data_IF_757434395531
#
_entry.id   IF_757434395531
#
_cell.length_a   1.000
_cell.length_b   1.000
_cell.length_c   1.000
_cell.angle_alpha   90.00
_cell.angle_beta   90.00
_cell.angle_gamma   90.00
#
_symmetry.space_group_name_H-M   'P 1'
#
loop_
_entity.id
_entity.type
_entity.pdbx_description
1 polymer ?
#
# COMPACT_ATOMS: atom_id res chain seq x y z
N UNK A 1 -4.59 33.91 -7.10
CA UNK A 1 -5.36 32.56 -7.48
C UNK A 1 -4.10 31.52 -6.96
N UNK A 2 -3.33 31.33 -7.27
CA UNK A 2 -2.26 30.18 -7.15
C UNK A 2 -2.08 30.06 -5.41
N UNK A 3 -1.64 31.25 -4.58
CA UNK A 3 -1.66 30.86 -3.46
C UNK A 3 -2.88 30.05 -2.31
N UNK A 4 -3.94 30.66 -2.82
CA UNK A 4 -5.29 29.86 -2.37
C UNK A 4 -5.17 28.62 -2.60
N UNK A 5 -4.90 27.73 -4.08
CA UNK A 5 -4.87 26.72 -4.77
C UNK A 5 -3.88 26.19 -3.90
N UNK A 6 -2.68 26.21 -3.73
CA UNK A 6 -1.34 25.46 -3.11
C UNK A 6 -2.18 25.39 -1.05
N UNK A 7 -2.90 26.78 -0.15
CA UNK A 7 -3.22 26.36 0.79
C UNK A 7 -4.25 25.33 1.02
N UNK A 8 -5.35 25.42 -0.29
CA UNK A 8 -6.25 24.09 -0.06
C UNK A 8 -5.40 22.80 -0.27
N UNK A 9 -4.87 22.83 -1.24
CA UNK A 9 -3.78 21.42 -1.69
C UNK A 9 -3.25 20.96 -0.52
N UNK A 10 -2.37 21.83 0.65
CA UNK A 10 -2.10 21.21 1.78
C UNK A 10 -2.83 21.03 2.72
N UNK A 11 -3.95 21.72 3.03
CA UNK A 11 -4.94 21.17 4.01
C UNK A 11 -5.25 20.03 3.69
N UNK A 12 -6.27 19.31 2.43
CA UNK A 12 -6.38 18.54 1.90
C UNK A 12 -5.08 16.78 2.15
N UNK A 13 -3.79 17.17 1.66
CA UNK A 13 -2.72 16.67 2.40
C UNK A 13 -2.88 16.27 3.52
N UNK A 14 -3.28 17.36 4.17
CA UNK A 14 -3.06 17.06 5.86
C UNK A 14 -4.45 16.56 6.26
N UNK A 15 -5.37 16.63 5.92
CA UNK A 15 -6.56 15.54 5.83
C UNK A 15 -6.52 14.36 5.70
N UNK A 16 -5.89 14.11 4.74
CA UNK A 16 -5.32 12.79 3.98
C UNK A 16 -4.60 11.92 4.67
N UNK A 17 -3.06 12.82 5.32
CA UNK A 17 -2.65 12.22 6.17
C UNK A 17 -2.86 11.68 7.64
N UNK A 18 -3.55 12.45 8.37
CA UNK A 18 -4.49 12.24 9.32
C UNK A 18 -5.01 11.15 9.34
N UNK A 19 -5.95 11.31 8.54
CA UNK A 19 -7.22 9.81 7.83
C UNK A 19 -6.35 8.65 7.81
N UNK A 20 -5.12 8.83 7.14
CA UNK A 20 -4.12 7.93 6.96
C UNK A 20 -3.69 6.78 8.55
N UNK A 21 -2.77 8.01 9.12
CA UNK A 21 -2.21 7.46 10.55
C UNK A 21 -3.69 7.16 11.38
N UNK A 22 -4.37 7.84 11.21
CA UNK A 22 -5.69 6.82 12.38
C UNK A 22 -5.62 5.71 11.62
N UNK A 23 -6.04 5.24 10.30
CA UNK A 23 -6.62 3.79 9.56
C UNK A 23 -5.84 3.11 10.47
N UNK A 24 -3.79 3.19 10.24
CA UNK A 24 -3.44 2.19 10.60
C UNK A 24 -3.02 2.39 12.02
N UNK A 25 -3.05 2.94 12.93
CA UNK A 25 -3.57 2.66 14.25
C UNK A 25 -4.55 2.12 14.76
N UNK A 26 -6.15 2.40 14.08
CA UNK A 26 -6.83 1.45 14.66
C UNK A 26 -6.98 -0.07 13.95
N UNK A 27 -5.96 -0.69 13.19
CA UNK A 27 -5.67 -1.77 11.95
C UNK A 27 -4.53 -2.83 13.31
N UNK A 28 -4.67 -2.14 14.21
CA UNK A 28 -3.53 -2.74 15.66
C UNK A 28 -2.63 -3.81 14.99
N UNK A 29 -2.01 -3.55 13.82
CA UNK A 29 -0.78 -4.28 13.42
C UNK A 29 0.30 -4.69 14.11
N UNK A 30 1.07 -5.58 14.58
CA UNK A 30 2.01 -5.88 15.46
C UNK A 30 3.60 -5.18 14.80
N UNK A 31 3.23 -5.26 13.54
CA UNK A 31 4.34 -4.17 12.98
C UNK A 31 4.24 -3.67 11.57
N UNK A 32 4.75 -2.38 11.51
CA UNK A 32 4.37 -1.90 10.04
C UNK A 32 4.99 -2.80 8.87
N UNK A 33 4.76 -3.59 8.38
CA UNK A 33 5.92 -4.16 7.05
C UNK A 33 5.36 -3.45 5.35
N UNK A 34 6.05 -3.03 4.69
CA UNK A 34 5.56 -2.44 3.42
C UNK A 34 6.06 -3.73 2.24
N UNK A 35 5.82 -3.74 1.03
CA UNK A 35 6.03 -4.23 0.32
C UNK A 35 7.60 -4.51 -0.05
N UNK A 36 8.11 -2.93 -0.21
CA UNK A 36 9.65 -2.97 0.35
C UNK A 36 10.40 -4.07 1.03
N UNK A 37 9.98 -4.13 2.17
CA UNK A 37 10.48 -4.94 3.54
C UNK A 37 10.25 -6.52 3.26
N UNK A 38 9.40 -6.50 1.84
CA UNK A 38 9.65 -7.91 1.59
C UNK A 38 11.26 -8.95 0.94
N UNK A 39 11.78 -9.97 2.17
CA UNK A 39 12.89 -10.45 2.02
C UNK A 39 12.39 -12.04 0.70
N UNK A 40 12.87 -11.57 0.08
CA UNK A 40 12.80 -12.74 -1.65
C UNK A 40 13.46 -13.29 -1.42
N UNK A 41 14.79 -13.03 -0.88
CA UNK A 41 16.11 -14.03 -0.48
C UNK A 41 15.42 -15.70 0.66
N UNK A 42 14.65 -15.02 1.52
CA UNK A 42 13.81 -15.33 2.21
C UNK A 42 12.68 -16.31 1.88
N UNK A 43 12.14 -16.35 1.29
CA UNK A 43 10.81 -16.62 0.62
C UNK A 43 10.62 -17.02 -0.80
N UNK A 44 11.68 -17.46 -1.46
CA UNK A 44 11.58 -18.29 -2.57
C UNK A 44 10.56 -18.72 -3.22
N UNK A 45 9.24 -18.76 -3.00
CA UNK A 45 8.25 -19.19 -3.26
C UNK A 45 7.46 -17.72 -4.06
N UNK A 46 7.58 -16.62 -3.35
CA UNK A 46 7.39 -15.21 -4.02
C UNK A 46 8.13 -14.47 -5.17
N UNK A 47 7.66 -14.59 -6.23
CA UNK A 47 8.19 -13.71 -7.35
C UNK A 47 8.09 -12.55 -7.26
N UNK A 48 9.45 -11.82 -7.27
CA UNK A 48 9.34 -10.71 -7.08
C UNK A 48 9.47 -9.49 -8.16
N UNK A 49 9.08 -9.95 -9.38
CA UNK A 49 8.64 -9.30 -10.63
C UNK A 49 7.08 -9.59 -10.59
N UNK A 50 6.79 -10.82 -10.14
CA UNK A 50 4.98 -10.79 -9.74
C UNK A 50 4.52 -10.18 -8.96
N UNK A 51 5.11 -9.88 -7.75
CA UNK A 51 4.69 -8.85 -6.39
C UNK A 51 4.74 -7.27 -7.05
N UNK A 52 5.82 -7.38 -7.73
CA UNK A 52 5.71 -5.38 -8.76
C UNK A 52 4.93 -5.78 -9.05
N UNK A 53 4.21 -6.33 -9.95
CA UNK A 53 3.09 -6.16 -11.34
C UNK A 53 1.83 -6.09 -10.00
N UNK A 54 1.41 -6.76 -9.09
CA UNK A 54 0.43 -6.54 -8.03
C UNK A 54 0.14 -5.32 -7.70
N UNK A 55 1.25 -4.78 -7.50
CA UNK A 55 1.26 -2.86 -7.42
C UNK A 55 0.60 -1.95 -7.89
N UNK A 56 1.12 -2.77 -9.49
CA UNK A 56 0.04 -1.58 -10.30
C UNK A 56 -0.76 -1.57 -10.99
N UNK A 57 -1.95 -2.46 -9.52
CA UNK A 57 -3.21 -2.87 -9.59
C UNK A 57 -4.04 -3.10 -10.92
N UNK A 58 -3.59 -3.82 -11.95
CA UNK A 58 -3.86 -3.61 -12.74
C UNK A 58 -5.20 -5.26 -13.05
N UNK A 59 -4.75 -5.98 -11.93
CA UNK A 59 -5.70 -7.04 -11.59
C UNK A 59 -6.75 -6.60 -10.94
N UNK A 60 -6.97 -5.59 -10.43
CA UNK A 60 -8.11 -5.06 -9.97
C UNK A 60 -9.05 -4.90 -11.23
N UNK A 61 -8.26 -3.80 -12.21
CA UNK A 61 -9.22 -3.32 -13.18
C UNK A 61 -9.68 -4.75 -14.26
N UNK A 62 -9.01 -5.54 -14.46
CA UNK A 62 -9.40 -7.09 -14.83
C UNK A 62 -9.96 -7.72 -13.89
N UNK A 63 -10.91 -7.40 -13.17
CA UNK A 63 -11.03 -8.32 -12.20
C UNK A 63 -10.83 -9.65 -11.52
N UNK A 64 -9.32 -9.70 -11.77
CA UNK A 64 -8.51 -10.86 -11.67
C UNK A 64 -8.59 -11.19 -10.18
N UNK A 65 -9.17 -12.63 -9.61
CA UNK A 65 -9.07 -13.16 -7.92
C UNK A 65 -7.73 -13.65 -7.85
N UNK A 66 -6.91 -12.88 -6.70
CA UNK A 66 -5.81 -13.29 -5.88
C UNK A 66 -5.70 -14.21 -4.85
N UNK A 67 -5.02 -15.09 -5.02
CA UNK A 67 -4.95 -16.13 -3.93
C UNK A 67 -3.21 -16.26 -3.34
N UNK A 68 -3.12 -15.78 -2.26
CA UNK A 68 -2.11 -15.73 -1.66
C UNK A 68 -1.79 -16.98 -0.75
N UNK A 69 -1.29 -17.96 -1.10
CA UNK A 69 -0.55 -19.61 -0.05
C UNK A 69 0.91 -19.56 0.24
N UNK A 70 0.84 -19.26 1.28
CA UNK A 70 1.96 -20.02 1.82
C UNK A 70 1.97 -21.04 2.96
N UNK A 71 2.90 -21.27 3.70
CA UNK A 71 3.07 -22.45 4.90
C UNK A 71 2.52 -21.75 6.21
N UNK A 72 0.92 -22.54 6.83
CA UNK A 72 0.68 -21.88 7.95
C UNK A 72 1.56 -22.28 9.06
#
# INVERSE_FOLDING_TARGET
>A
MEFLYKALQLEVEGRNENSRKRRLRLAVFPYHRTIDDLDFGFQASVNPRQTKQLMDMTWLEKAFNLIFLGPL
#
